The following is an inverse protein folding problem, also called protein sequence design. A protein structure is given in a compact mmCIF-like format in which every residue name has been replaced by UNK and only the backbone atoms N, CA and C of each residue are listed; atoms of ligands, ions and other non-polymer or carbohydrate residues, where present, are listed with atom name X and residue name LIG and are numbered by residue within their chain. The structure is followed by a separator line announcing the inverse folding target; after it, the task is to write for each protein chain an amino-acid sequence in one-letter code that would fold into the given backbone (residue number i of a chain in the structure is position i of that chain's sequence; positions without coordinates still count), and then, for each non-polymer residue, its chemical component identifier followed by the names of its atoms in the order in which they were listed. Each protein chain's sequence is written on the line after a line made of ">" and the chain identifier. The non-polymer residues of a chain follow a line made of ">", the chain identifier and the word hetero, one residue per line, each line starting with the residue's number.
data_IF_583184642253
#
_entry.id   IF_583184642253
#
_cell.length_a   1.000
_cell.length_b   1.000
_cell.length_c   1.000
_cell.angle_alpha   90.00
_cell.angle_beta   90.00
_cell.angle_gamma   90.00
#
_symmetry.space_group_name_H-M   'P 1'
#
loop_
_entity.id
_entity.type
_entity.pdbx_description
1 polymer ?
#
# COMPACT_ATOMS: atom_id res chain seq x y z
N UNK A 1 13.80 7.57 26.53
CA UNK A 1 13.02 6.65 25.49
C UNK A 1 13.15 7.55 24.38
N UNK A 2 13.30 6.85 23.15
CA UNK A 2 13.42 7.41 22.11
C UNK A 2 11.74 6.98 21.56
N UNK A 3 10.70 8.27 21.50
CA UNK A 3 9.20 8.24 20.95
C UNK A 3 8.88 7.40 19.74
N UNK A 4 10.05 7.46 18.68
CA UNK A 4 9.63 6.27 17.46
C UNK A 4 9.80 5.10 18.32
N UNK A 5 10.33 4.66 19.00
CA UNK A 5 10.70 3.33 19.34
C UNK A 5 9.18 3.30 20.32
N UNK A 6 8.52 3.78 20.93
CA UNK A 6 7.45 4.22 21.78
C UNK A 6 6.42 3.84 20.97
N UNK A 7 5.94 4.30 19.93
CA UNK A 7 5.16 4.07 19.03
C UNK A 7 5.18 2.90 17.38
N UNK A 8 6.28 2.41 17.69
CA UNK A 8 6.95 1.46 17.31
C UNK A 8 7.01 2.05 15.94
N UNK A 9 7.13 3.46 15.29
CA UNK A 9 7.01 4.06 13.47
C UNK A 9 7.99 4.78 13.71
N UNK A 10 8.45 4.57 12.46
CA UNK A 10 10.01 5.04 11.61
C UNK A 10 9.17 5.65 11.05
N UNK A 11 9.99 7.09 10.44
CA UNK A 11 9.55 8.24 9.37
C UNK A 11 8.81 8.12 8.33
N UNK A 12 9.76 7.14 8.04
CA UNK A 12 9.04 5.95 6.76
C UNK A 12 7.87 5.81 6.80
N UNK A 13 7.37 4.25 7.98
CA UNK A 13 6.80 4.15 7.83
C UNK A 13 5.21 4.98 7.87
N UNK A 14 5.22 6.05 8.81
CA UNK A 14 4.74 7.22 9.04
C UNK A 14 3.86 7.95 7.26
N UNK A 15 4.96 7.92 6.59
CA UNK A 15 4.80 8.57 5.53
C UNK A 15 3.89 7.50 4.79
N UNK A 16 4.59 6.17 4.46
CA UNK A 16 3.95 5.14 3.62
C UNK A 16 2.47 4.76 4.28
N UNK A 17 2.22 4.95 5.42
CA UNK A 17 0.66 4.69 6.44
C UNK A 17 -0.17 6.19 5.78
N UNK A 18 0.11 7.45 5.93
CA UNK A 18 -0.60 8.51 5.59
C UNK A 18 -0.54 8.34 3.73
N UNK A 19 0.24 8.17 3.18
CA UNK A 19 0.26 7.90 2.03
C UNK A 19 -1.13 7.22 1.65
N UNK A 20 -0.92 5.70 1.99
CA UNK A 20 -1.54 4.84 2.01
C UNK A 20 -3.45 5.33 2.28
N UNK A 21 -3.83 5.41 3.37
CA UNK A 21 -5.08 6.44 3.22
C UNK A 21 -4.99 7.34 2.29
N UNK A 22 -4.63 8.10 1.75
CA UNK A 22 -4.91 9.13 0.73
C UNK A 22 -5.10 8.45 -0.22
N UNK A 23 -4.16 7.06 -0.85
CA UNK A 23 -4.54 6.95 -2.25
C UNK A 23 -5.87 6.41 -2.34
N UNK A 24 -6.12 5.64 -0.91
CA UNK A 24 -7.26 4.63 -0.48
C UNK A 24 -8.55 5.72 -1.07
N UNK A 25 -8.54 6.74 -0.51
CA UNK A 25 -9.88 7.84 -0.65
C UNK A 25 -9.31 8.44 -1.66
N UNK A 26 -8.57 9.13 -2.27
CA UNK A 26 -8.53 10.36 -3.39
C UNK A 26 -8.18 9.59 -4.34
N UNK A 27 -7.65 8.47 -4.17
CA UNK A 27 -6.86 7.86 -5.75
C UNK A 27 -5.21 8.52 -6.11
N UNK A 28 -4.46 7.86 -6.68
CA UNK A 28 -3.38 8.22 -6.99
C UNK A 28 -3.13 9.95 -7.40
N UNK A 29 -3.76 9.96 -8.49
CA UNK A 29 -4.23 11.45 -9.28
C UNK A 29 -4.80 12.48 -7.90
N UNK A 30 -5.79 12.18 -7.20
CA UNK A 30 -6.47 12.87 -6.02
C UNK A 30 -5.36 13.59 -4.98
N UNK A 31 -4.19 12.35 -5.11
CA UNK A 31 -3.20 12.85 -4.08
C UNK A 31 -1.95 13.63 -4.18
N UNK A 32 -1.59 14.74 -3.62
CA UNK A 32 -0.40 15.48 -4.05
C UNK A 32 1.02 15.30 -2.49
N UNK A 33 1.91 15.43 -3.30
CA UNK A 33 2.67 15.36 -2.34
C UNK A 33 2.59 16.18 -1.15
N UNK A 34 2.19 17.12 -1.10
CA UNK A 34 1.56 18.19 -0.76
C UNK A 34 0.81 17.98 1.12
N UNK A 35 -0.05 17.66 0.16
CA UNK A 35 -1.28 16.97 0.87
C UNK A 35 -1.04 15.49 1.78
N UNK A 36 0.45 14.99 1.56
CA UNK A 36 1.17 13.71 2.02
C UNK A 36 1.70 14.28 3.10
N UNK A 37 2.54 15.65 2.95
CA UNK A 37 3.28 16.31 4.19
C UNK A 37 2.36 16.70 5.32
N UNK A 38 1.27 17.66 4.28
CA UNK A 38 0.41 17.85 5.96
C UNK A 38 -0.35 16.91 6.87
N UNK A 39 -0.44 16.25 6.47
CA UNK A 39 -1.50 15.00 6.93
C UNK A 39 -0.69 14.48 7.78
N UNK A 40 0.73 13.92 7.25
CA UNK A 40 1.88 13.14 8.19
C UNK A 40 2.59 13.87 9.23
N UNK A 41 2.33 15.18 9.20
CA UNK A 41 3.24 15.90 9.95
C UNK A 41 4.64 16.09 9.75
N UNK A 42 5.75 15.33 8.38
CA UNK A 42 6.89 15.22 8.35
C UNK A 42 7.18 16.54 7.46
N UNK A 43 8.39 16.80 7.75
CA UNK A 43 8.92 17.93 6.65
C UNK A 43 9.05 17.79 5.43
N UNK A 44 9.31 18.67 4.79
CA UNK A 44 9.17 18.67 2.88
C UNK A 44 11.24 17.57 3.22
N UNK A 45 12.18 18.66 3.52
CA UNK A 45 12.92 17.23 3.55
C UNK A 45 13.22 16.40 4.06
N UNK A 46 12.78 15.79 5.05
CA UNK A 46 12.53 14.37 5.68
C UNK A 46 11.91 13.77 4.96
N UNK A 47 10.71 14.13 4.08
CA UNK A 47 9.97 13.39 2.96
C UNK A 47 10.78 12.83 1.69
N UNK A 48 11.57 13.89 0.84
CA UNK A 48 12.07 14.09 0.18
C UNK A 48 13.75 13.16 0.50
N UNK A 49 13.96 13.27 1.81
CA UNK A 49 15.07 12.68 2.24
C UNK A 49 14.38 10.93 1.88
N UNK A 50 13.39 10.24 2.19
CA UNK A 50 12.98 8.98 2.15
C UNK A 50 12.33 8.56 0.81
N UNK A 51 11.86 9.18 0.00
CA UNK A 51 11.22 8.92 -1.60
C UNK A 51 11.06 10.22 -2.52
N UNK A 52 12.11 9.81 -3.48
CA UNK A 52 12.23 10.61 -4.93
C UNK A 52 10.93 11.30 -5.19
N UNK A 53 10.27 10.48 -4.99
CA UNK A 53 8.93 11.52 -5.70
C UNK A 53 7.65 10.84 -5.26
N UNK A 54 6.91 11.29 -5.68
CA UNK A 54 5.16 10.90 -5.67
C UNK A 54 4.92 9.05 -6.04
N UNK A 55 5.80 9.18 -6.90
CA UNK A 55 6.03 7.50 -7.87
C UNK A 55 6.45 6.26 -7.07
N UNK A 56 7.24 7.02 -6.02
CA UNK A 56 8.03 6.44 -5.47
C UNK A 56 7.51 5.79 -3.92
N UNK A 57 6.77 6.67 -3.61
CA UNK A 57 5.61 6.97 -2.16
C UNK A 57 4.65 5.98 -2.78
N UNK A 58 4.03 5.83 -3.97
CA UNK A 58 2.69 4.91 -4.25
C UNK A 58 3.62 3.32 -4.57
N UNK A 59 4.81 3.39 -4.73
CA UNK A 59 5.64 2.27 -5.29
C UNK A 59 5.39 1.32 -3.95
N UNK A 60 5.58 2.56 -2.49
CA UNK A 60 6.53 1.69 -1.17
C UNK A 60 4.82 1.60 -0.53
N UNK A 61 3.44 2.24 -0.71
CA UNK A 61 2.31 1.82 -0.44
C UNK A 61 1.68 0.78 -1.06
N UNK A 62 1.81 0.31 -2.15
CA UNK A 62 1.60 -0.96 -3.10
C UNK A 62 2.22 -2.14 -2.72
N UNK A 63 3.61 -2.29 -2.33
CA UNK A 63 4.02 -2.80 -1.80
C UNK A 63 3.35 -3.27 -0.19
N UNK A 64 3.30 -2.55 0.49
CA UNK A 64 2.88 -2.67 1.87
C UNK A 64 1.20 -3.06 1.45
N UNK A 65 0.43 -2.69 0.71
CA UNK A 65 -1.01 -3.50 0.23
C UNK A 65 -1.01 -4.61 0.45
N UNK A 66 0.50 -4.94 -1.25
CA UNK A 66 0.26 -6.10 -1.23
C UNK A 66 0.61 -7.19 -0.57
N UNK A 67 1.59 -7.03 0.69
CA UNK A 67 2.26 -7.79 1.62
C UNK A 67 0.66 -8.19 2.85
N UNK A 68 0.17 -7.04 2.75
CA UNK A 68 -1.02 -7.44 3.19
C UNK A 68 -2.20 -8.28 2.71
N UNK A 69 -2.59 -8.17 1.46
CA UNK A 69 -3.07 -8.73 1.24
C UNK A 69 -2.38 -10.39 0.85
N UNK A 70 -1.83 -10.40 0.65
CA UNK A 70 -0.32 -11.71 0.64
C UNK A 70 -0.83 -12.58 1.87
N UNK A 71 -0.87 -11.95 2.97
CA UNK A 71 -0.88 -12.20 4.66
C UNK A 71 -2.31 -12.83 5.26
N UNK A 72 -3.23 -12.22 4.51
CA UNK A 72 -4.76 -12.30 5.02
C UNK A 72 -4.67 -13.46 4.36
N UNK A 73 -4.78 -13.56 2.32
CA UNK A 73 -4.99 -14.35 2.23
C UNK A 73 -4.24 -16.05 2.47
N UNK A 74 -3.38 -15.72 2.74
CA UNK A 74 -2.93 -16.90 3.63
C UNK A 74 -3.26 -17.32 4.55
N UNK A 75 -3.41 -16.87 5.60
CA UNK A 75 -4.41 -16.58 6.92
C UNK A 75 -5.70 -17.34 6.36
N UNK A 76 -6.52 -16.95 5.88
CA UNK A 76 -7.57 -17.59 5.30
C UNK A 76 -7.50 -19.58 4.83
N UNK A 77 -6.85 -19.17 4.12
CA UNK A 77 -5.87 -21.10 3.48
C UNK A 77 -5.34 -21.69 4.73
N UNK A 78 -4.93 -21.26 6.07
CA UNK A 78 -4.21 -21.24 6.98
C UNK A 78 -4.94 -22.82 7.58
N UNK A 79 -6.37 -23.38 7.66
CA UNK A 79 -6.29 -24.64 8.09
C UNK A 79 -7.41 -25.21 7.18
N UNK A 80 -7.04 -25.19 5.83
CA UNK A 80 -7.41 -25.97 4.85
C UNK A 80 -7.33 -27.02 4.92
N UNK A 81 -8.55 -28.02 4.04
CA UNK A 81 -8.08 -29.63 4.32
C UNK A 81 -7.58 -30.50 3.17
N UNK A 82 -7.77 -29.95 2.20
CA UNK A 82 -6.76 -30.27 0.89
C UNK A 82 -6.56 -29.03 -0.14
N UNK A 83 -5.29 -28.89 -0.78
CA UNK A 83 -5.14 -27.93 -1.77
C UNK A 83 -6.31 -27.13 -2.26
N UNK A 84 -7.08 -28.10 -2.73
CA UNK A 84 -8.42 -27.50 -3.47
C UNK A 84 -9.10 -26.39 -2.46
N UNK A 85 -9.63 -26.92 -1.34
CA UNK A 85 -10.01 -25.71 -0.44
C UNK A 85 -9.67 -24.69 0.13
N UNK A 86 -7.64 -24.98 0.04
CA UNK A 86 -6.77 -23.75 -0.19
C UNK A 86 -7.16 -22.90 -0.94
N UNK A 87 -7.20 -22.95 -2.04
CA UNK A 87 -7.10 -22.46 -3.18
C UNK A 87 -8.46 -21.76 -3.22
N UNK A 88 -9.72 -22.22 -3.32
CA UNK A 88 -11.19 -21.81 -3.01
C UNK A 88 -11.12 -20.71 -1.27
N UNK A 89 -10.39 -20.87 -0.62
CA UNK A 89 -10.65 -20.03 0.68
C UNK A 89 -9.22 -19.06 0.24
N UNK A 90 -8.49 -19.27 -0.15
CA UNK A 90 -7.22 -17.91 -1.12
C UNK A 90 -8.28 -16.71 -1.34
N UNK A 91 -8.95 -17.23 -2.77
CA UNK A 91 -9.34 -16.81 -3.99
C UNK A 91 -10.89 -15.85 -3.10
N UNK A 92 -11.36 -16.55 -2.51
CA UNK A 92 -12.77 -15.99 -1.83
C UNK A 92 -12.13 -14.92 -0.69
N UNK A 93 -10.80 -14.55 -0.01
CA UNK A 93 -10.10 -14.11 0.18
C UNK A 93 -10.04 -12.73 -0.54
N UNK A 94 -9.36 -12.99 -0.97
CA UNK A 94 -8.85 -12.06 -1.87
C UNK A 94 -10.40 -11.88 -3.01
N UNK A 95 -11.06 -12.11 -3.28
CA UNK A 95 -11.97 -11.20 -3.58
C UNK A 95 -12.82 -10.53 -2.55
N UNK A 96 -13.12 -10.83 -1.80
CA UNK A 96 -13.54 -9.71 -0.31
C UNK A 96 -12.59 -8.10 -0.21
N UNK A 97 -11.46 -8.73 -0.37
CA UNK A 97 -10.32 -7.28 -0.20
C UNK A 97 -10.70 -6.82 -1.39
N UNK A 98 -10.85 -7.32 -2.77
CA UNK A 98 -10.66 -6.45 -3.92
C UNK A 98 -12.17 -6.04 -4.11
N UNK A 99 -13.21 -6.31 -2.95
CA UNK A 99 -14.32 -5.08 -3.12
C UNK A 99 -14.06 -3.93 -1.97
N UNK A 100 -13.25 -3.95 -1.32
CA UNK A 100 -12.81 -2.57 -0.42
C UNK A 100 -12.17 -1.97 -1.50
N UNK A 101 -12.26 -0.41 -0.65
CA UNK A 101 -11.89 0.61 -1.70
C UNK A 101 -10.63 0.49 -1.98
N UNK A 102 -9.67 0.14 -0.63
CA UNK A 102 -8.13 0.18 -0.79
C UNK A 102 -7.31 -0.48 -1.94
N UNK A 103 -7.78 -2.20 -1.91
CA UNK A 103 -7.63 -2.94 -2.56
C UNK A 103 -7.89 -2.28 -4.21
N UNK A 104 -9.23 -1.92 -4.27
CA UNK A 104 -9.52 -1.49 -5.68
C UNK A 104 -8.63 -0.49 -6.24
N UNK A 105 -8.80 0.68 -5.65
CA UNK A 105 -8.41 1.58 -5.87
C UNK A 105 -6.78 1.66 -5.72
N UNK A 106 -6.16 1.35 -5.26
CA UNK A 106 -4.70 1.26 -5.14
C UNK A 106 -4.06 -0.36 -6.28
N UNK A 107 -4.27 -1.01 -6.12
CA UNK A 107 -4.07 -2.55 -6.53
C UNK A 107 -4.34 -2.48 -7.78
N UNK A 108 -6.20 -2.62 -8.12
CA UNK A 108 -6.78 -3.01 -9.36
C UNK A 108 -6.82 -1.61 -10.39
N UNK A 109 -6.73 -0.39 -9.68
CA UNK A 109 -7.21 0.91 -10.68
C UNK A 109 -5.30 1.38 -10.97
N UNK A 110 -5.10 1.86 -9.89
CA UNK A 110 -3.71 2.78 -10.01
C UNK A 110 -2.65 2.00 -10.95
N UNK A 111 -2.38 1.07 -9.82
CA UNK A 111 -1.25 0.36 -10.23
C UNK A 111 -1.05 0.20 -11.57
N UNK A 112 -1.95 -0.36 -12.20
CA UNK A 112 -1.34 -0.27 -13.65
C UNK A 112 -1.32 1.07 -14.08
N UNK A 113 -1.72 1.98 -14.16
CA UNK A 113 -1.20 3.74 -14.75
C UNK A 113 0.25 3.80 -14.30
N UNK A 114 -0.03 3.78 -12.53
CA UNK A 114 1.64 4.24 -12.35
C UNK A 114 2.91 3.39 -12.41
N UNK A 115 2.79 1.69 -12.05
CA UNK A 115 4.02 1.56 -11.56
C UNK A 115 3.76 0.32 -12.64
N UNK A 116 2.75 0.13 -13.78
CA UNK A 116 2.92 -0.79 -14.71
C UNK A 116 3.80 -0.28 -16.37
N UNK A 117 2.82 0.92 -16.22
CA UNK A 117 3.52 2.09 -17.12
C UNK A 117 5.01 2.01 -17.36
N UNK A 118 5.72 2.65 -15.68
CA UNK A 118 7.25 2.58 -15.63
C UNK A 118 7.95 1.29 -15.94
N UNK A 119 7.49 -0.14 -15.81
CA UNK A 119 8.10 -1.25 -15.89
C UNK A 119 7.91 -1.24 -17.22
N UNK A 120 6.81 -1.24 -18.13
CA UNK A 120 6.58 -1.18 -19.58
C UNK A 120 7.68 -0.44 -20.69
N UNK A 121 7.87 0.58 -19.99
CA UNK A 121 8.82 1.57 -20.64
C UNK A 121 10.19 1.13 -20.40
N UNK A 122 10.71 0.45 -19.45
CA UNK A 122 12.17 0.01 -18.83
C UNK A 122 12.39 -1.66 -19.85
N UNK A 123 11.48 -2.19 -20.40
CA UNK A 123 11.95 -3.10 -20.79
C UNK A 123 11.76 -2.44 -22.72
#
# INVERSE_FOLDING_TARGET
>A
MNKNIEMGISTRERIVATARELFAAAGYEGTSTETVLEKSGISRGALYHHFASKEAIFAAVLEAVEVDVAATTARAAANARDPVEALRLAFASFLDLACGQEVRQIVLIDAHSVVGWQKWREC
#
